data_IF_615612736673
#
_entry.id   IF_615612736673
#
_cell.length_a   1.000
_cell.length_b   1.000
_cell.length_c   1.000
_cell.angle_alpha   90.00
_cell.angle_beta   90.00
_cell.angle_gamma   90.00
#
_symmetry.space_group_name_H-M   'P 1'
#
loop_
_entity.id
_entity.type
_entity.pdbx_description
1 polymer ?
#
# COMPACT_ATOMS: atom_id res chain seq x y z
N UNK A 1 -0.12 12.60 18.76
CA UNK A 1 0.59 11.40 18.22
C UNK A 1 0.75 10.20 19.14
N UNK A 2 0.17 10.21 20.55
CA UNK A 2 -0.66 9.19 21.48
C UNK A 2 -1.95 8.51 20.56
N UNK A 3 -2.75 9.24 20.24
CA UNK A 3 -3.95 8.97 19.30
C UNK A 3 -3.81 8.08 18.04
N UNK A 4 -2.86 8.50 17.20
CA UNK A 4 -2.59 7.91 16.39
C UNK A 4 -1.81 6.35 16.27
N UNK A 5 -1.19 6.66 17.13
CA UNK A 5 -0.41 5.03 17.35
C UNK A 5 -1.38 4.20 18.21
N UNK A 6 -2.31 4.77 19.08
CA UNK A 6 -3.61 3.41 19.60
C UNK A 6 -3.97 3.55 18.23
N UNK A 7 -4.25 4.01 17.52
CA UNK A 7 -5.07 3.13 16.33
C UNK A 7 -4.33 2.60 15.32
N UNK A 8 -3.23 2.87 15.01
CA UNK A 8 -2.46 1.96 14.06
C UNK A 8 -2.09 0.84 15.37
N UNK A 9 -1.85 0.77 16.54
CA UNK A 9 -1.80 -0.93 17.15
C UNK A 9 -3.33 -1.35 17.27
N UNK A 10 -4.40 -0.28 17.22
CA UNK A 10 -5.63 -0.98 17.07
C UNK A 10 -5.86 -2.05 15.62
N UNK A 11 -5.29 -1.04 14.61
CA UNK A 11 -5.38 -1.68 13.23
C UNK A 11 -4.62 -2.72 12.84
N UNK A 12 -3.67 -2.96 13.69
CA UNK A 12 -2.38 -4.00 13.08
C UNK A 12 -3.00 -5.40 14.36
N UNK A 13 -3.95 -5.03 15.35
CA UNK A 13 -4.42 -6.23 16.56
C UNK A 13 -5.62 -6.89 15.51
N UNK A 14 -6.25 -5.88 14.97
CA UNK A 14 -7.71 -6.79 14.04
C UNK A 14 -7.10 -7.42 13.11
N UNK A 15 -6.06 -7.12 12.14
CA UNK A 15 -5.90 -8.00 11.16
C UNK A 15 -5.64 -9.22 11.28
N UNK A 16 -5.76 -10.09 10.12
CA UNK A 16 -6.02 -11.68 9.92
C UNK A 16 -4.74 -11.80 8.86
N UNK A 17 -3.88 -12.11 9.01
CA UNK A 17 -2.78 -12.46 7.90
C UNK A 17 -3.73 -13.96 7.50
N UNK A 18 -3.13 -14.13 5.74
CA UNK A 18 -3.64 -14.88 4.59
C UNK A 18 -2.42 -16.21 5.01
N UNK A 19 -1.41 -15.88 5.19
CA UNK A 19 -0.31 -16.84 4.83
C UNK A 19 0.72 -16.53 5.74
N UNK A 20 1.77 -17.32 6.04
CA UNK A 20 2.97 -17.23 6.97
C UNK A 20 3.53 -15.98 7.21
N UNK A 21 3.95 -15.72 5.79
CA UNK A 21 4.77 -14.57 5.24
C UNK A 21 4.19 -13.23 5.94
N UNK A 22 2.54 -12.85 5.66
CA UNK A 22 2.54 -11.76 6.06
C UNK A 22 1.70 -12.00 7.97
N UNK A 23 1.74 -13.13 8.30
CA UNK A 23 2.24 -13.09 9.59
C UNK A 23 3.57 -12.91 10.67
N UNK A 24 4.37 -13.82 9.46
CA UNK A 24 5.63 -13.04 10.21
C UNK A 24 6.20 -10.94 10.09
N UNK A 25 5.73 -10.83 9.13
CA UNK A 25 4.97 -9.60 8.48
C UNK A 25 4.90 -8.63 10.24
N UNK A 26 3.51 -9.20 10.22
CA UNK A 26 2.24 -8.32 11.24
C UNK A 26 2.87 -8.12 12.22
N UNK A 27 3.60 -9.54 13.11
CA UNK A 27 4.31 -9.52 13.84
C UNK A 27 5.42 -8.90 14.37
N UNK A 28 6.38 -8.32 12.89
CA UNK A 28 7.07 -7.77 13.06
C UNK A 28 6.83 -6.16 13.06
N UNK A 29 5.39 -5.61 12.55
CA UNK A 29 4.80 -4.20 12.22
C UNK A 29 4.49 -4.10 13.85
N UNK A 30 3.72 -4.97 14.82
CA UNK A 30 3.51 -4.72 16.27
C UNK A 30 4.54 -4.29 16.50
N UNK A 31 5.88 -5.31 16.34
CA UNK A 31 6.77 -5.07 17.54
C UNK A 31 7.36 -3.26 17.55
N UNK A 32 7.43 -3.23 15.85
CA UNK A 32 7.84 -1.45 15.79
C UNK A 32 7.10 -0.66 15.80
N UNK A 33 5.98 -1.07 16.05
CA UNK A 33 4.58 0.22 16.46
C UNK A 33 4.89 0.26 18.17
N UNK A 34 5.68 -0.56 19.11
CA UNK A 34 5.63 -0.32 20.26
C UNK A 34 7.87 0.34 20.18
N UNK A 35 8.42 -0.26 19.50
CA UNK A 35 9.73 0.35 19.77
C UNK A 35 9.88 1.62 19.13
N UNK A 36 9.43 1.63 18.00
CA UNK A 36 9.77 3.42 17.44
C UNK A 36 9.45 4.99 17.71
N UNK A 37 10.40 5.66 18.34
CA UNK A 37 9.98 6.78 18.96
C UNK A 37 9.41 7.72 17.63
N UNK A 38 9.67 7.40 16.22
CA UNK A 38 8.80 8.30 15.26
C UNK A 38 8.29 7.17 14.38
N UNK A 39 7.31 6.18 14.20
CA UNK A 39 6.98 4.91 13.78
C UNK A 39 6.55 5.70 12.04
N UNK A 40 5.56 6.89 11.63
CA UNK A 40 5.62 7.11 10.57
C UNK A 40 6.19 7.83 9.65
N UNK A 41 7.51 8.76 10.70
CA UNK A 41 8.37 9.35 9.77
C UNK A 41 9.76 9.03 9.16
N UNK A 42 9.82 9.37 7.96
CA UNK A 42 10.55 8.72 7.07
C UNK A 42 11.70 9.19 7.55
N UNK A 43 11.96 9.78 8.45
CA UNK A 43 13.52 9.99 8.98
C UNK A 43 13.91 9.02 10.51
N UNK A 44 12.64 8.34 10.70
CA UNK A 44 13.31 6.85 11.48
C UNK A 44 14.10 6.35 10.96
N UNK A 45 15.40 5.64 11.10
CA UNK A 45 16.62 4.85 10.29
C UNK A 45 16.23 3.43 10.33
N UNK A 46 15.52 3.22 11.38
CA UNK A 46 15.17 1.55 11.49
C UNK A 46 14.04 0.87 10.60
N UNK A 47 13.05 1.67 10.65
CA UNK A 47 12.16 1.41 9.89
C UNK A 47 11.06 2.64 9.65
N UNK A 48 9.55 2.65 9.30
CA UNK A 48 8.58 3.35 9.18
C UNK A 48 7.36 2.42 8.74
N UNK A 49 6.43 3.15 9.18
CA UNK A 49 5.05 3.17 8.12
C UNK A 49 4.64 3.53 6.85
N UNK A 50 4.14 2.98 6.03
CA UNK A 50 3.63 3.46 4.64
C UNK A 50 2.28 2.92 4.45
N UNK A 51 1.37 3.92 3.60
CA UNK A 51 0.33 3.04 3.18
C UNK A 51 0.29 3.40 1.51
N UNK A 52 -0.32 2.11 1.04
CA UNK A 52 -0.56 1.23 -0.13
C UNK A 52 -1.97 1.35 -0.49
N UNK A 53 -2.10 1.71 -1.90
CA UNK A 53 -3.63 1.63 -2.10
C UNK A 53 -3.54 0.17 -3.72
N UNK A 54 -3.88 -0.79 -3.41
CA UNK A 54 -4.91 -1.33 -4.84
C UNK A 54 -5.97 -0.68 -5.09
N UNK A 55 -5.64 0.16 -6.33
CA UNK A 55 -7.16 0.98 -6.70
C UNK A 55 -7.62 0.11 -8.25
N UNK A 56 -9.33 -0.08 -7.95
CA UNK A 56 -10.13 -0.39 -8.32
C UNK A 56 -11.49 0.01 -9.62
N UNK A 57 -11.63 -0.11 -10.39
CA UNK A 57 -12.76 0.81 -11.26
C UNK A 57 -13.72 0.52 -10.24
N UNK A 58 -14.86 1.74 -10.72
CA UNK A 58 -16.06 0.97 -10.07
C UNK A 58 -16.38 -0.45 -9.88
N UNK A 59 -16.37 -1.07 -11.07
CA UNK A 59 -17.30 -1.91 -11.46
C UNK A 59 -15.92 -3.36 -10.71
N UNK A 60 -14.93 -3.14 -9.94
CA UNK A 60 -13.96 -4.25 -9.37
C UNK A 60 -13.55 -5.09 -10.19
N UNK A 61 -14.00 -4.83 -11.56
CA UNK A 61 -13.08 -5.54 -13.19
C UNK A 61 -11.47 -5.08 -13.39
N UNK A 62 -10.54 -4.41 -13.21
CA UNK A 62 -9.49 -3.59 -13.64
C UNK A 62 -8.98 -3.64 -12.56
N UNK A 63 -7.55 -3.04 -12.72
CA UNK A 63 -6.82 -2.86 -11.24
C UNK A 63 -5.89 -1.78 -12.37
N UNK A 64 -5.32 -0.51 -11.07
CA UNK A 64 -4.08 0.31 -11.55
C UNK A 64 -2.80 -0.83 -11.20
N UNK A 65 -1.94 -0.73 -11.95
CA UNK A 65 -0.53 -0.59 -11.59
C UNK A 65 0.51 0.76 -12.27
N UNK A 66 1.36 0.75 -11.28
CA UNK A 66 2.36 1.95 -12.27
C UNK A 66 3.47 1.37 -12.33
N UNK A 67 4.14 1.53 -13.61
CA UNK A 67 5.73 1.22 -14.03
C UNK A 67 6.30 2.19 -13.31
N UNK A 68 6.94 1.78 -11.70
CA UNK A 68 7.85 2.38 -11.42
C UNK A 68 9.02 2.96 -11.85
N UNK A 69 9.96 4.12 -11.80
CA UNK A 69 10.41 5.00 -12.81
C UNK A 69 12.12 4.38 -12.66
N UNK A 70 12.35 3.99 -11.06
CA UNK A 70 13.37 4.06 -10.69
C UNK A 70 14.15 2.33 -10.85
N UNK A 71 12.77 1.71 -10.24
CA UNK A 71 12.80 0.06 -10.16
C UNK A 71 12.40 -0.90 -11.32
N UNK A 72 11.99 0.12 -12.51
CA UNK A 72 11.59 -0.66 -13.60
C UNK A 72 10.59 -1.82 -13.49
N UNK A 73 9.60 -2.16 -12.39
CA UNK A 73 8.75 -2.78 -11.98
C UNK A 73 7.65 -2.04 -11.62
N UNK A 74 6.29 -3.20 -12.00
CA UNK A 74 5.10 -2.91 -11.93
C UNK A 74 4.47 -3.03 -10.39
N UNK A 75 3.99 -1.37 -10.23
CA UNK A 75 3.78 -1.88 -8.37
C UNK A 75 2.07 -1.32 -8.31
N UNK A 76 1.73 -1.04 -7.00
CA UNK A 76 0.47 -0.44 -6.87
C UNK A 76 0.92 0.79 -6.44
N UNK A 77 0.41 2.17 -6.45
CA UNK A 77 0.25 3.22 -5.46
C UNK A 77 0.74 3.13 -3.98
N UNK A 78 1.81 3.86 -3.71
CA UNK A 78 1.71 3.92 -2.22
C UNK A 78 2.96 4.30 -1.82
N UNK A 79 3.40 5.05 -0.73
CA UNK A 79 4.40 5.85 -0.22
C UNK A 79 4.23 6.63 1.26
N UNK A 80 5.22 7.12 1.62
CA UNK A 80 5.19 7.57 3.25
C UNK A 80 3.93 8.08 3.37
N UNK A 81 3.89 8.07 5.08
CA UNK A 81 3.00 8.93 5.66
C UNK A 81 3.27 10.45 6.15
N UNK A 82 2.24 11.07 5.74
CA UNK A 82 2.80 12.49 5.52
C UNK A 82 2.09 13.30 6.87
N UNK A 83 2.31 14.32 7.65
CA UNK A 83 2.26 15.41 8.60
C UNK A 83 0.66 15.46 8.47
N UNK A 84 -0.16 15.41 6.84
CA UNK A 84 -1.34 15.73 7.05
C UNK A 84 -2.52 14.43 7.20
N UNK A 85 -1.83 13.29 7.07
CA UNK A 85 -2.35 11.96 7.34
C UNK A 85 -2.78 11.76 8.75
N UNK A 86 -2.38 12.57 10.19
CA UNK A 86 -2.11 12.46 11.12
C UNK A 86 -2.24 11.23 12.05
N UNK A 87 -1.10 10.54 11.09
CA UNK A 87 -1.10 9.14 11.98
C UNK A 87 -2.02 8.25 10.83
N UNK A 88 -3.28 8.43 10.32
CA UNK A 88 -4.02 7.56 9.84
C UNK A 88 -3.39 6.72 8.02
N UNK A 89 -2.82 5.23 8.52
CA UNK A 89 -2.55 4.52 7.16
C UNK A 89 -3.45 4.69 6.15
N UNK A 90 -4.41 4.47 6.39
CA UNK A 90 -5.82 4.80 5.42
C UNK A 90 -6.18 6.35 4.84
N UNK A 91 -5.74 7.09 5.07
CA UNK A 91 -5.08 8.63 4.85
C UNK A 91 -4.13 8.56 3.89
N UNK A 92 -2.97 8.16 4.10
CA UNK A 92 -1.60 8.16 3.34
C UNK A 92 -2.14 7.55 2.28
N UNK A 93 -2.62 5.91 2.55
CA UNK A 93 -2.94 5.04 1.09
C UNK A 93 -3.78 6.11 0.13
N UNK A 94 -4.94 6.75 0.51
CA UNK A 94 -6.07 7.34 -0.15
C UNK A 94 -5.18 8.18 -0.82
N UNK A 95 -4.09 8.85 0.12
CA UNK A 95 -3.60 10.38 -1.05
C UNK A 95 -2.46 10.02 -1.87
N UNK A 96 -1.74 8.95 -1.54
CA UNK A 96 -0.76 8.40 -2.52
C UNK A 96 -1.62 7.88 -3.79
N UNK A 97 -2.87 7.23 -3.45
CA UNK A 97 -3.57 6.69 -4.43
C UNK A 97 -3.73 7.65 -5.81
N UNK A 98 -4.58 8.87 -4.44
CA UNK A 98 -5.13 10.02 -5.71
C UNK A 98 -3.69 11.01 -6.70
N UNK A 99 -2.36 11.01 -5.83
CA UNK A 99 -1.52 11.95 -6.25
C UNK A 99 -0.60 10.92 -7.34
N UNK A 100 -0.29 9.55 -7.25
CA UNK A 100 0.27 8.85 -8.35
C UNK A 100 -0.89 8.47 -9.32
N UNK A 101 -2.22 8.53 -9.43
CA UNK A 101 -3.35 8.04 -10.41
C UNK A 101 -4.37 9.42 -11.19
N UNK A 102 -4.00 10.22 -10.46
CA UNK A 102 -4.77 11.08 -10.55
C UNK A 102 -6.77 10.81 -10.48
N UNK A 103 -6.30 10.08 -10.34
CA UNK A 103 -8.03 9.42 -9.63
C UNK A 103 -8.35 9.82 -8.34
N UNK A 104 -9.50 10.45 -8.77
CA UNK A 104 -10.19 10.54 -6.89
C UNK A 104 -10.55 9.11 -6.81
N UNK A 105 -10.12 9.13 -5.23
CA UNK A 105 -10.42 7.34 -5.01
C UNK A 105 -10.92 7.50 -3.64
N UNK A 106 -11.53 6.68 -3.23
CA UNK A 106 -12.34 6.41 -1.82
C UNK A 106 -12.07 4.71 -1.22
N UNK A 107 -12.17 4.52 0.36
CA UNK A 107 -12.18 3.13 0.38
C UNK A 107 -13.00 2.25 -0.32
N UNK A 108 -12.68 0.86 -0.35
CA UNK A 108 -13.76 -0.20 -1.07
C UNK A 108 -14.45 -0.36 0.46
N UNK A 109 -16.25 -0.24 0.07
CA UNK A 109 -17.07 -0.43 1.15
C UNK A 109 -17.26 -1.45 1.61
N UNK A 110 -16.90 -2.82 1.26
CA UNK A 110 -16.97 -3.81 1.97
C UNK A 110 -15.29 -4.81 2.14
N UNK A 111 -14.49 -3.87 1.99
CA UNK A 111 -12.97 -4.76 2.17
C UNK A 111 -12.40 -4.43 3.79
N UNK A 112 -12.05 -5.44 4.35
CA UNK A 112 -10.85 -5.70 4.96
C UNK A 112 -10.13 -4.23 5.43
N UNK A 113 -10.28 -3.79 6.22
CA UNK A 113 -8.78 -2.37 6.97
C UNK A 113 -8.08 -3.04 7.94
N UNK A 114 -6.95 -3.13 7.99
CA UNK A 114 -6.01 -3.37 6.39
C UNK A 114 -6.68 -4.41 5.48
N UNK A 115 -6.39 -4.21 3.93
CA UNK A 115 -6.14 -5.70 3.26
C UNK A 115 -4.94 -6.77 3.28
N UNK A 116 -3.95 -5.96 3.71
CA UNK A 116 -2.85 -6.75 3.53
C UNK A 116 -1.99 -6.06 4.36
N UNK A 117 -0.78 -7.00 4.72
CA UNK A 117 0.34 -5.82 5.22
C UNK A 117 1.56 -6.73 4.92
N UNK A 118 2.74 -5.81 4.94
CA UNK A 118 4.48 -6.67 4.60
C UNK A 118 5.03 -5.78 4.57
N UNK A 119 6.28 -6.33 5.01
CA UNK A 119 7.47 -5.52 5.57
C UNK A 119 8.67 -6.16 4.04
N UNK A 120 9.44 -4.70 4.00
CA UNK A 120 10.25 -5.11 2.87
C UNK A 120 11.34 -4.05 2.85
N UNK A 121 12.62 -4.57 2.76
CA UNK A 121 13.83 -3.97 2.86
C UNK A 121 13.93 -2.95 1.83
N UNK A 122 14.57 -1.35 1.93
CA UNK A 122 14.58 -0.27 0.92
C UNK A 122 16.06 -0.51 1.72
N UNK A 123 16.96 -0.97 0.33
CA UNK A 123 18.07 -0.70 0.01
C UNK A 123 18.97 0.64 0.59
N UNK A 124 20.44 0.43 1.08
CA UNK A 124 20.91 1.70 1.19
C UNK A 124 21.38 2.58 0.00
N UNK A 125 21.06 4.45 0.36
CA UNK A 125 21.00 4.91 -0.80
C UNK A 125 22.44 6.03 -0.61
N UNK A 126 23.20 6.80 -1.23
CA UNK A 126 24.19 7.45 -0.86
C UNK A 126 23.51 8.48 0.32
N UNK A 127 22.71 8.92 0.93
CA UNK A 127 22.18 9.56 2.04
C UNK A 127 20.70 8.89 2.69
N UNK A 128 21.41 7.73 2.82
CA UNK A 128 20.27 7.17 3.66
C UNK A 128 20.32 5.72 3.70
N UNK A 129 20.20 5.24 5.06
CA UNK A 129 20.64 4.03 5.56
C UNK A 129 19.47 2.70 4.86
N UNK A 130 19.82 1.96 5.00
CA UNK A 130 19.07 0.54 4.56
C UNK A 130 17.76 0.86 5.67
N UNK A 131 16.78 0.78 5.43
CA UNK A 131 16.12 0.26 6.57
C UNK A 131 14.88 -0.10 5.97
N UNK A 132 13.56 -0.52 7.05
CA UNK A 132 12.18 -1.23 6.14
C UNK A 132 10.96 -0.63 6.01
N UNK A 133 10.07 -0.59 5.29
CA UNK A 133 8.94 -0.31 5.13
C UNK A 133 8.13 -1.37 5.96
N UNK A 134 7.15 -0.55 6.81
CA UNK A 134 6.23 -1.06 7.07
C UNK A 134 4.85 -0.86 6.54
N UNK A 135 4.42 -2.22 5.62
CA UNK A 135 3.72 -1.05 4.61
C UNK A 135 2.03 -1.55 4.83
N UNK A 136 1.50 -0.86 4.98
CA UNK A 136 -0.27 -1.28 5.60
C UNK A 136 -1.32 -0.66 4.03
N UNK A 137 -1.89 -2.01 3.80
CA UNK A 137 -2.18 -1.59 2.26
C UNK A 137 -4.04 -1.91 2.28
N UNK A 138 -4.24 -0.92 1.22
CA UNK A 138 -5.96 -1.02 1.17
C UNK A 138 -6.18 -1.02 -0.05
N UNK A 139 -7.75 -1.52 -0.20
CA UNK A 139 -8.52 -1.68 -0.90
C UNK A 139 -9.24 -0.40 -1.71
N UNK A 140 -9.24 0.08 -2.74
CA UNK A 140 -9.44 1.80 -2.99
C UNK A 140 -10.23 1.25 -4.59
N UNK A 141 -11.71 2.12 -4.34
CA UNK A 141 -12.48 2.36 -6.07
C UNK A 141 -11.91 3.59 -6.16
N UNK A 142 -11.26 3.87 -7.62
CA UNK A 142 -11.28 4.53 -8.38
C UNK A 142 -12.78 5.23 -9.06
N UNK A 143 -13.40 6.85 -8.58
CA UNK A 143 -14.73 6.99 -8.75
C UNK A 143 -14.84 7.47 -10.13
N UNK A 144 -13.58 7.68 -10.96
CA UNK A 144 -13.47 8.83 -12.52
C UNK A 144 -12.36 7.87 -12.99
N UNK A 145 -12.04 6.55 -12.97
CA UNK A 145 -11.15 5.91 -14.01
C UNK A 145 -10.17 6.16 -15.10
N UNK A 146 -11.59 7.42 -15.60
CA UNK A 146 -11.11 8.09 -17.23
C UNK A 146 -9.63 9.11 -16.77
N UNK A 147 -9.66 9.43 -15.41
CA UNK A 147 -8.74 10.20 -15.15
C UNK A 147 -7.36 9.82 -14.86
N UNK A 148 -7.57 8.35 -14.78
CA UNK A 148 -5.63 7.86 -15.09
C UNK A 148 -4.30 8.42 -15.34
N UNK A 149 -3.94 9.11 -15.31
CA UNK A 149 -2.60 9.50 -15.25
C UNK A 149 -1.44 8.87 -14.32
N UNK A 150 -0.21 9.66 -14.56
CA UNK A 150 0.47 8.97 -13.40
C UNK A 150 1.59 9.81 -12.89
N UNK A 151 2.14 9.84 -12.15
CA UNK A 151 3.53 10.59 -11.90
C UNK A 151 4.61 10.68 -12.03
N UNK A 152 4.87 11.53 -13.26
CA UNK A 152 6.37 11.96 -13.50
C UNK A 152 7.12 11.56 -12.71
N UNK A 153 7.54 12.00 -12.09
CA UNK A 153 8.35 12.09 -10.96
C UNK A 153 8.77 10.70 -10.31
N UNK A 154 7.87 9.71 -10.50
CA UNK A 154 7.48 8.29 -9.76
C UNK A 154 7.82 7.30 -10.71
N UNK A 155 7.04 7.13 -11.49
CA UNK A 155 6.74 6.31 -12.08
C UNK A 155 6.79 7.19 -13.93
N UNK A 156 6.86 6.18 -14.70
CA UNK A 156 6.77 6.12 -16.26
C UNK A 156 5.38 5.69 -17.00
N UNK A 157 4.45 5.48 -16.61
CA UNK A 157 3.33 4.80 -17.30
C UNK A 157 2.02 4.01 -15.62
N UNK A 158 1.06 4.66 -16.31
CA UNK A 158 0.05 3.85 -15.50
C UNK A 158 -0.78 3.20 -16.37
N UNK A 159 -1.65 2.11 -15.80
CA UNK A 159 -2.06 1.34 -16.81
C UNK A 159 -3.52 0.15 -15.79
N UNK A 160 -4.70 0.72 -16.17
CA UNK A 160 -5.69 -0.22 -16.06
C UNK A 160 -5.55 -1.55 -16.64
N UNK A 161 -5.70 -2.66 -16.04
CA UNK A 161 -5.20 -4.33 -16.25
C UNK A 161 -6.62 -4.68 -15.82
N UNK A 162 -6.88 -5.92 -16.42
CA UNK A 162 -7.62 -7.30 -15.89
C UNK A 162 -6.58 -7.71 -14.73
N UNK A 163 -7.64 -8.26 -14.00
CA UNK A 163 -6.39 -8.92 -12.77
C UNK A 163 -5.61 -9.86 -13.13
N UNK A 164 -6.04 -10.76 -14.29
CA UNK A 164 -5.11 -11.78 -14.94
C UNK A 164 -3.70 -11.45 -15.45
N UNK A 165 -4.33 -10.09 -16.29
CA UNK A 165 -2.81 -9.06 -16.66
C UNK A 165 -2.34 -8.36 -16.05
N UNK A 166 -2.79 -8.28 -14.41
CA UNK A 166 -1.78 -7.53 -13.84
C UNK A 166 -1.04 -8.56 -12.60
N UNK A 167 -2.13 -9.86 -12.63
CA UNK A 167 -0.67 -11.28 -11.99
C UNK A 167 -0.03 -11.55 -13.17
N UNK A 168 -0.13 -11.54 -14.56
CA UNK A 168 1.17 -11.75 -15.02
C UNK A 168 1.93 -11.03 -15.18
N UNK A 169 1.68 -9.55 -14.89
CA UNK A 169 2.84 -8.59 -14.61
C UNK A 169 3.90 -8.68 -13.66
N UNK A 170 2.86 -9.15 -12.71
CA UNK A 170 3.83 -8.69 -10.98
C UNK A 170 4.44 -10.21 -10.79
N UNK A 171 4.44 -11.24 -11.70
CA UNK A 171 5.19 -12.41 -11.86
C UNK A 171 5.30 -13.03 -10.48
N UNK A 172 6.51 -13.58 -9.80
CA UNK A 172 6.91 -14.13 -8.84
C UNK A 172 6.86 -13.24 -7.55
N UNK A 173 6.77 -12.29 -7.57
CA UNK A 173 6.64 -11.38 -6.46
C UNK A 173 5.41 -11.31 -5.62
N UNK A 174 5.74 -12.70 -4.75
CA UNK A 174 4.55 -13.21 -3.75
C UNK A 174 4.00 -12.24 -2.81
N UNK A 175 4.49 -10.89 -2.38
CA UNK A 175 3.77 -10.35 -1.37
C UNK A 175 2.50 -9.66 -2.55
N UNK A 176 3.27 -8.73 -3.55
CA UNK A 176 2.38 -8.12 -4.93
C UNK A 176 1.13 -9.16 -5.04
N UNK A 177 1.37 -10.36 -5.26
CA UNK A 177 1.16 -11.57 -5.74
C UNK A 177 -0.24 -11.59 -4.82
N UNK A 178 -0.25 -11.68 -3.94
CA UNK A 178 -0.66 -12.01 -2.32
C UNK A 178 -1.70 -11.01 -2.46
N UNK A 179 -1.83 -9.72 -2.40
CA UNK A 179 -1.89 -8.30 -2.53
C UNK A 179 -3.13 -8.39 -3.55
N UNK A 180 -2.92 -8.22 -5.02
CA UNK A 180 -3.69 -8.74 -5.92
C UNK A 180 -4.64 -9.71 -5.99
N UNK A 181 -4.25 -10.90 -5.68
CA UNK A 181 -5.30 -12.13 -4.72
C UNK A 181 -6.34 -11.75 -4.07
N UNK A 182 -5.63 -11.01 -3.29
CA UNK A 182 -6.99 -10.53 -1.37
C UNK A 182 -7.81 -9.30 -2.17
N UNK A 183 -7.27 -8.99 -3.08
CA UNK A 183 -8.23 -7.80 -3.43
C UNK A 183 -9.25 -7.85 -4.76
N UNK A 184 -8.69 -9.17 -5.15
CA UNK A 184 -9.54 -10.15 -6.58
C UNK A 184 -10.71 -10.51 -5.65
N UNK A 185 -10.38 -11.14 -4.73
CA UNK A 185 -11.94 -12.20 -4.00
C UNK A 185 -12.60 -10.96 -3.29
N UNK A 186 -12.16 -9.90 -3.36
CA UNK A 186 -13.31 -8.82 -2.56
C UNK A 186 -14.13 -7.81 -3.67
N UNK A 187 -13.54 -7.75 -4.36
CA UNK A 187 -13.35 -6.31 -5.69
C UNK A 187 -14.99 -7.06 -6.66
N UNK A 188 -14.69 -8.75 -6.82
CA UNK A 188 -15.26 -9.11 -7.36
C UNK A 188 -17.19 -8.75 -6.93
N UNK A 189 -18.25 -8.48 -7.43
CA UNK A 189 -19.53 -8.42 -7.29
C UNK A 189 -19.77 -10.41 -7.60
N UNK A 190 -20.64 -10.83 -6.51
CA UNK A 190 -21.58 -11.64 -6.28
C UNK A 190 -21.98 -12.50 -7.18
#
# INVERSE_FOLDING_TARGET
MTASLDSLRALLSHHVPADAREREDLERMRRFAEELEQPFSRVQPRAHFTGSAVVVDPAGARVVLLLHGKLKRWLQPGGHAEEADAGRMEDSALREAREETGCRVVLHPRAPRPLDVDVHTIPARKDEAEHQHLDVRYLVVAENPEALVHDPNESTGAQWLTWDEALARVGEDAPLRRLLEKARAVARPE
#
